data_IF_876530762693
#
_entry.id   IF_876530762693
#
_cell.length_a   1.000
_cell.length_b   1.000
_cell.length_c   1.000
_cell.angle_alpha   90.00
_cell.angle_beta   90.00
_cell.angle_gamma   90.00
#
_symmetry.space_group_name_H-M   'P 1'
#
loop_
_entity.id
_entity.type
_entity.pdbx_description
1 polymer ?
#
# COMPACT_ATOMS: atom_id res chain seq x y z
N UNK A 1 14.45 6.63 -39.94
CA UNK A 1 13.55 6.24 -39.72
C UNK A 1 13.22 5.15 -38.73
N UNK A 2 13.60 4.94 -37.48
CA UNK A 2 13.08 4.12 -36.17
C UNK A 2 11.82 4.09 -36.70
N UNK A 3 11.22 3.17 -36.91
CA UNK A 3 9.69 2.83 -36.43
C UNK A 3 9.32 2.45 -35.68
N UNK A 4 8.53 2.93 -34.70
CA UNK A 4 8.22 3.12 -33.17
C UNK A 4 7.28 1.78 -32.86
N UNK A 5 7.62 0.73 -32.10
CA UNK A 5 6.26 -0.24 -32.47
C UNK A 5 5.03 0.25 -32.50
N UNK A 6 3.69 -0.88 -33.22
CA UNK A 6 2.72 -0.33 -33.72
C UNK A 6 1.41 0.17 -32.23
N UNK A 7 0.41 1.33 -32.61
CA UNK A 7 -0.29 1.53 -31.45
C UNK A 7 -1.31 0.00 -31.89
N UNK A 8 -1.22 -0.31 -30.15
CA UNK A 8 -1.62 -1.61 -29.34
C UNK A 8 -1.11 -2.85 -29.30
N UNK A 9 0.72 -2.79 -29.66
CA UNK A 9 1.55 -3.68 -29.44
C UNK A 9 1.85 -3.88 -27.58
N UNK A 10 1.25 -4.81 -27.08
CA UNK A 10 1.62 -4.75 -25.59
C UNK A 10 2.85 -5.88 -25.65
N UNK A 11 4.42 -4.96 -25.25
CA UNK A 11 5.41 -5.33 -25.59
C UNK A 11 5.60 -7.05 -24.25
N UNK A 12 6.32 -8.12 -24.58
CA UNK A 12 6.06 -9.12 -23.68
C UNK A 12 6.55 -8.99 -22.05
N UNK A 13 7.58 -7.74 -22.14
CA UNK A 13 8.02 -7.20 -20.96
C UNK A 13 6.87 -6.50 -19.72
N UNK A 14 6.04 -5.75 -21.17
CA UNK A 14 4.72 -5.30 -20.22
C UNK A 14 3.85 -6.02 -19.72
N UNK A 15 3.47 -6.98 -20.14
CA UNK A 15 2.55 -8.35 -19.34
C UNK A 15 3.36 -9.14 -18.20
N UNK A 16 4.57 -8.72 -18.34
CA UNK A 16 5.48 -9.49 -17.37
C UNK A 16 5.83 -9.01 -16.26
N UNK A 17 5.43 -7.10 -16.64
CA UNK A 17 5.65 -6.58 -15.67
C UNK A 17 3.83 -6.23 -14.69
N UNK A 18 3.13 -6.40 -15.74
CA UNK A 18 1.92 -6.42 -15.17
C UNK A 18 1.29 -7.70 -14.02
N UNK A 19 2.02 -8.73 -14.87
CA UNK A 19 2.46 -10.07 -13.67
C UNK A 19 2.42 -10.09 -12.62
N UNK A 20 3.95 -9.71 -12.37
CA UNK A 20 4.87 -9.56 -11.69
C UNK A 20 3.74 -8.36 -10.44
N UNK A 21 2.98 -7.04 -11.03
CA UNK A 21 2.30 -6.25 -10.01
C UNK A 21 1.32 -6.69 -9.47
N UNK A 22 0.24 -7.67 -10.54
CA UNK A 22 -0.93 -8.11 -10.02
C UNK A 22 -0.61 -9.20 -8.99
N UNK A 23 0.23 -10.04 -9.16
CA UNK A 23 0.78 -10.96 -8.08
C UNK A 23 1.45 -10.67 -6.74
N UNK A 24 1.85 -9.25 -6.60
CA UNK A 24 2.37 -8.66 -5.55
C UNK A 24 1.51 -7.92 -4.91
N UNK A 25 0.53 -7.44 -5.75
CA UNK A 25 -0.54 -6.51 -4.92
C UNK A 25 -2.01 -8.00 -4.44
N UNK A 26 -2.36 -8.88 -5.30
CA UNK A 26 -3.57 -10.00 -5.27
C UNK A 26 -2.97 -11.41 -5.17
N UNK A 27 -2.19 -11.54 -4.94
CA UNK A 27 -1.37 -13.06 -4.80
C UNK A 27 -1.51 -13.76 -3.65
N UNK A 28 -1.74 -12.85 -2.48
CA UNK A 28 -2.30 -13.59 -0.99
C UNK A 28 -3.89 -13.70 -1.44
N UNK A 29 -4.57 -12.36 -1.90
CA UNK A 29 -5.59 -12.76 -2.33
C UNK A 29 -6.32 -13.95 -3.12
N UNK A 30 -5.89 -14.52 -4.05
CA UNK A 30 -5.84 -15.05 -4.98
C UNK A 30 -6.02 -16.45 -4.33
N UNK A 31 -4.50 -16.81 -3.69
CA UNK A 31 -4.90 -18.00 -2.35
C UNK A 31 -5.30 -18.33 -1.65
N UNK A 32 -5.72 -17.52 -1.08
CA UNK A 32 -6.88 -17.68 -0.03
C UNK A 32 -8.25 -17.88 -0.48
N UNK A 33 -9.05 -17.51 -1.91
CA UNK A 33 -10.11 -18.13 -2.28
C UNK A 33 -10.08 -19.84 -2.50
N UNK A 34 -11.10 -19.92 -2.20
CA UNK A 34 -11.88 -21.94 -1.93
C UNK A 34 -12.20 -21.93 -3.39
N UNK A 35 -11.31 -22.07 -4.05
CA UNK A 35 -11.68 -22.66 -5.94
C UNK A 35 -10.52 -23.22 -6.46
N UNK A 36 -11.12 -23.26 -7.84
CA UNK A 36 -9.91 -23.95 -8.30
C UNK A 36 -8.65 -23.46 -8.97
N UNK A 37 -7.33 -23.96 -9.41
CA UNK A 37 -6.28 -23.35 -9.74
C UNK A 37 -6.91 -22.49 -11.36
N UNK A 38 -7.58 -23.34 -11.84
CA UNK A 38 -8.08 -22.58 -13.11
C UNK A 38 -8.82 -21.23 -12.78
N UNK A 39 -10.21 -21.14 -11.87
CA UNK A 39 -10.63 -20.40 -11.93
C UNK A 39 -9.80 -19.14 -11.22
N UNK A 40 -8.94 -19.24 -10.02
CA UNK A 40 -7.82 -18.62 -9.39
C UNK A 40 -6.87 -17.43 -11.19
N UNK A 41 -6.30 -18.69 -11.70
CA UNK A 41 -5.83 -18.16 -12.88
C UNK A 41 -6.99 -17.17 -13.92
N UNK A 42 -7.92 -17.69 -14.18
CA UNK A 42 -9.15 -16.34 -14.93
C UNK A 42 -9.10 -15.21 -14.40
N UNK A 43 -9.40 -15.23 -12.84
CA UNK A 43 -9.41 -13.91 -11.83
C UNK A 43 -8.04 -13.25 -12.07
N UNK A 44 -7.29 -14.04 -11.59
CA UNK A 44 -5.88 -13.45 -11.87
C UNK A 44 -5.17 -12.55 -13.35
N UNK A 45 -5.85 -13.43 -14.43
CA UNK A 45 -5.97 -12.48 -15.61
C UNK A 45 -6.57 -11.04 -15.74
N UNK A 46 -7.72 -11.23 -15.74
CA UNK A 46 -8.51 -10.04 -15.48
C UNK A 46 -7.97 -9.21 -14.33
N UNK A 47 -7.12 -9.77 -13.44
CA UNK A 47 -6.87 -8.65 -12.75
C UNK A 47 -5.08 -7.93 -13.27
N UNK A 48 -4.88 -9.05 -14.33
CA UNK A 48 -3.45 -8.71 -15.14
C UNK A 48 -3.50 -7.64 -15.54
N UNK A 49 -5.14 -7.91 -16.72
CA UNK A 49 -5.06 -7.24 -17.75
C UNK A 49 -5.17 -5.95 -17.44
N UNK A 50 -6.17 -5.58 -16.03
CA UNK A 50 -6.27 -4.12 -15.49
C UNK A 50 -4.62 -3.28 -15.27
N UNK A 51 -3.76 -3.97 -14.67
CA UNK A 51 -2.50 -3.25 -14.69
C UNK A 51 -1.46 -3.27 -16.06
N UNK A 52 -1.84 -3.43 -16.86
CA UNK A 52 -1.45 -4.54 -18.72
C UNK A 52 -2.51 -2.54 -18.47
N UNK A 53 -3.75 -2.56 -18.78
CA UNK A 53 -4.57 -0.70 -19.17
C UNK A 53 -3.69 -0.24 -18.50
N UNK A 54 -3.48 0.15 -17.22
CA UNK A 54 -2.74 1.06 -16.45
C UNK A 54 -1.71 1.79 -16.77
N UNK A 55 -0.59 0.45 -17.04
CA UNK A 55 0.46 0.89 -17.41
C UNK A 55 0.53 1.49 -19.06
N UNK A 56 -0.51 1.14 -19.74
CA UNK A 56 -0.60 1.41 -21.28
C UNK A 56 -1.16 3.05 -21.29
N UNK A 57 -2.06 3.68 -20.55
CA UNK A 57 -2.75 4.46 -20.63
C UNK A 57 -1.70 5.68 -19.31
N UNK A 58 -0.92 4.91 -18.42
CA UNK A 58 0.09 5.85 -17.89
C UNK A 58 1.25 6.32 -19.19
N UNK A 59 1.95 5.30 -19.66
CA UNK A 59 2.63 6.06 -21.12
C UNK A 59 1.62 6.47 -22.30
N UNK A 60 0.58 6.77 -22.20
CA UNK A 60 -0.12 7.44 -23.29
C UNK A 60 -0.48 8.92 -22.57
N UNK A 61 -0.58 8.96 -21.36
CA UNK A 61 -0.61 10.41 -20.49
C UNK A 61 1.05 10.84 -20.72
N UNK A 62 1.88 10.35 -20.91
CA UNK A 62 3.55 10.82 -21.13
C UNK A 62 3.67 11.43 -22.09
N UNK A 63 2.87 10.88 -23.54
CA UNK A 63 2.73 11.28 -24.69
C UNK A 63 1.54 12.09 -25.09
N UNK A 64 0.96 13.03 -24.01
CA UNK A 64 -0.31 13.78 -24.03
C UNK A 64 -1.25 12.82 -25.41
N UNK A 65 -1.38 11.99 -25.32
CA UNK A 65 -2.68 11.02 -25.93
C UNK A 65 -4.10 10.75 -25.23
N UNK A 66 -3.81 10.75 -23.40
CA UNK A 66 -4.79 10.52 -22.94
C UNK A 66 -4.75 11.50 -21.80
N UNK A 67 -6.41 12.13 -21.44
CA UNK A 67 -6.69 12.80 -20.73
C UNK A 67 -6.45 12.41 -19.17
N UNK A 68 -6.24 13.18 -18.25
CA UNK A 68 -5.99 12.87 -17.07
C UNK A 68 -6.96 12.30 -15.84
N UNK A 69 -8.63 12.46 -16.69
CA UNK A 69 -9.84 12.00 -15.73
C UNK A 69 -9.87 10.54 -16.87
N UNK A 70 -9.17 10.07 -18.00
CA UNK A 70 -9.32 8.64 -18.08
C UNK A 70 -8.19 7.55 -17.09
N UNK A 71 -7.42 8.54 -16.87
CA UNK A 71 -6.55 7.56 -16.14
C UNK A 71 -6.75 7.47 -14.80
N UNK A 72 -7.38 8.45 -14.11
CA UNK A 72 -7.81 8.55 -12.35
C UNK A 72 -8.87 7.30 -12.69
N UNK A 73 -10.02 7.52 -13.96
CA UNK A 73 -10.72 6.20 -13.88
C UNK A 73 -10.08 5.06 -13.82
N UNK A 74 -9.50 4.74 -15.01
CA UNK A 74 -8.75 3.53 -15.08
C UNK A 74 -7.81 3.03 -13.62
N UNK A 75 -7.36 4.34 -13.27
CA UNK A 75 -6.44 3.65 -11.64
C UNK A 75 -7.80 3.43 -10.65
N UNK A 76 -8.55 3.90 -10.52
CA UNK A 76 -9.70 3.66 -9.28
C UNK A 76 -9.54 2.37 -9.00
N UNK A 77 -9.77 1.96 -7.71
CA UNK A 77 -10.26 0.85 -6.97
C UNK A 77 -11.60 0.25 -7.76
N UNK A 78 -12.43 0.88 -7.99
CA UNK A 78 -13.82 0.86 -8.34
C UNK A 78 -13.75 0.11 -9.73
N UNK A 79 -13.00 0.87 -10.99
CA UNK A 79 -12.49 0.29 -11.98
C UNK A 79 -12.10 -1.42 -12.31
N UNK A 80 -11.27 -1.69 -11.28
CA UNK A 80 -10.98 -2.97 -10.71
C UNK A 80 -11.83 -4.14 -10.63
N UNK A 81 -12.74 -3.38 -9.44
CA UNK A 81 -13.91 -3.91 -9.12
C UNK A 81 -14.83 -4.05 -9.69
N UNK A 82 -14.94 -3.64 -10.59
CA UNK A 82 -16.17 -3.53 -11.64
C UNK A 82 -16.08 -4.76 -12.64
N UNK A 83 -14.36 -4.77 -13.43
CA UNK A 83 -13.61 -5.92 -13.90
C UNK A 83 -13.97 -7.41 -13.10
N UNK A 84 -13.36 -7.18 -11.68
CA UNK A 84 -13.33 -8.83 -11.17
C UNK A 84 -14.95 -9.08 -10.81
N UNK A 85 -16.10 -8.00 -10.77
CA UNK A 85 -17.01 -8.69 -10.22
C UNK A 85 -17.80 -9.40 -11.32
N UNK A 86 -17.73 -9.24 -12.47
CA UNK A 86 -18.05 -10.32 -13.42
C UNK A 86 -17.81 -11.56 -13.52
N UNK A 87 -16.45 -12.06 -12.76
CA UNK A 87 -16.10 -13.05 -12.52
C UNK A 87 -16.32 -13.70 -11.25
N UNK A 88 -16.17 -12.58 -10.43
CA UNK A 88 -16.35 -13.41 -8.67
C UNK A 88 -17.98 -13.64 -8.45
N UNK A 89 -18.25 -14.46 -7.32
CA UNK A 89 -19.73 -14.73 -6.56
C UNK A 89 -19.55 -13.65 -5.87
N UNK A 90 -20.64 -13.44 -5.19
CA UNK A 90 -21.10 -12.21 -3.92
C UNK A 90 -19.93 -12.20 -3.16
N UNK A 91 -20.21 -13.40 -2.96
CA UNK A 91 -19.08 -14.35 -1.77
C UNK A 91 -17.84 -13.86 -1.99
N UNK A 92 -17.24 -14.02 -3.25
CA UNK A 92 -16.24 -13.90 -3.06
C UNK A 92 -15.63 -12.45 -3.68
N UNK A 93 -16.69 -11.63 -4.03
CA UNK A 93 -16.51 -10.01 -4.53
C UNK A 93 -16.65 -9.31 -2.69
N UNK A 94 -17.66 -10.18 -1.57
CA UNK A 94 -16.94 -9.58 -0.69
C UNK A 94 -15.81 -9.38 0.19
N UNK A 95 -15.28 -11.06 -0.19
CA UNK A 95 -13.95 -10.90 0.71
C UNK A 95 -12.97 -10.27 -0.84
N UNK A 96 -12.90 -9.92 -1.76
CA UNK A 96 -12.09 -9.04 -2.36
C UNK A 96 -12.19 -7.35 -2.04
N UNK A 97 -13.43 -7.15 -1.83
CA UNK A 97 -13.26 -5.50 -0.57
C UNK A 97 -13.19 -5.74 0.73
N UNK A 98 -13.20 -6.35 1.05
CA UNK A 98 -12.75 -6.83 2.81
C UNK A 98 -10.99 -6.98 2.00
N UNK A 99 -10.05 -7.34 1.53
CA UNK A 99 -9.23 -7.39 0.75
C UNK A 99 -8.46 -5.92 0.38
N UNK A 100 -9.24 -5.34 -0.16
CA UNK A 100 -8.80 -4.25 -0.66
C UNK A 100 -8.78 -2.94 0.32
N UNK A 101 -10.03 -3.09 1.19
CA UNK A 101 -9.96 -2.19 2.40
C UNK A 101 -9.01 -2.35 3.35
N UNK A 102 -8.53 -3.63 3.44
CA UNK A 102 -7.30 -3.78 4.73
C UNK A 102 -5.96 -3.35 3.90
N UNK A 103 -6.14 -3.39 3.04
CA UNK A 103 -4.78 -3.45 2.11
C UNK A 103 -3.14 -2.37 2.43
N UNK A 104 -3.74 -1.11 2.75
CA UNK A 104 -2.85 -0.18 3.34
C UNK A 104 -2.50 -0.96 5.05
N UNK A 105 -3.33 -1.22 5.23
CA UNK A 105 -3.43 -1.37 6.87
C UNK A 105 -1.73 -2.99 6.94
N UNK A 106 -2.46 -3.81 5.96
CA UNK A 106 -1.84 -4.84 5.49
C UNK A 106 0.01 -4.55 5.57
N UNK A 107 -0.01 -3.09 4.09
CA UNK A 107 1.28 -2.73 3.78
C UNK A 107 2.43 -2.45 4.76
N UNK A 108 1.44 -1.17 5.56
CA UNK A 108 2.16 -0.81 6.78
C UNK A 108 2.61 -1.49 7.69
N UNK A 109 1.48 -2.50 8.22
CA UNK A 109 2.31 -3.87 9.11
C UNK A 109 3.10 -4.05 8.62
N UNK A 110 3.50 -4.84 7.54
CA UNK A 110 4.63 -5.86 6.61
C UNK A 110 5.67 -5.19 6.95
N UNK A 111 5.59 -3.64 6.20
CA UNK A 111 6.91 -2.62 6.60
C UNK A 111 7.44 -2.96 7.93
N UNK A 112 6.74 -2.64 8.72
CA UNK A 112 6.76 -2.09 10.26
C UNK A 112 7.80 -3.27 10.88
N UNK A 113 6.90 -4.21 10.66
CA UNK A 113 7.19 -5.51 11.23
C UNK A 113 8.73 -5.51 10.59
N UNK A 114 9.16 -6.06 9.22
CA UNK A 114 10.45 -5.92 8.83
C UNK A 114 11.41 -4.96 9.15
N UNK A 115 11.00 -3.53 9.11
CA UNK A 115 12.15 -3.02 9.93
C UNK A 115 12.20 -2.65 11.39
N UNK A 116 11.45 -3.13 12.04
CA UNK A 116 11.19 -3.30 13.72
C UNK A 116 12.33 -4.66 13.62
N UNK A 117 12.10 -5.84 13.13
CA UNK A 117 12.77 -6.87 13.39
C UNK A 117 14.23 -7.32 12.81
N UNK A 118 14.38 -5.90 11.99
CA UNK A 118 15.84 -5.43 11.27
C UNK A 118 16.94 -4.37 12.55
N UNK A 119 15.73 -3.66 13.50
CA UNK A 119 16.64 -2.61 14.09
C UNK A 119 16.35 -2.76 15.75
N UNK A 120 15.70 -3.19 16.37
CA UNK A 120 15.19 -3.77 17.53
C UNK A 120 15.54 -5.22 17.85
N UNK A 121 16.53 -5.66 17.51
CA UNK A 121 16.93 -7.21 17.72
C UNK A 121 17.02 -7.93 19.36
N UNK A 122 17.12 -6.44 20.38
CA UNK A 122 16.68 -6.86 21.24
C UNK A 122 15.39 -7.20 22.05
N UNK A 123 14.46 -7.19 20.93
CA UNK A 123 12.73 -7.39 21.50
C UNK A 123 12.48 -8.88 21.19
N UNK A 124 11.81 -9.32 22.21
CA UNK A 124 11.14 -10.51 21.91
C UNK A 124 9.58 -10.69 20.72
N UNK A 125 9.73 -11.81 20.00
CA UNK A 125 7.91 -11.57 19.23
C UNK A 125 7.10 -11.02 19.76
N UNK A 126 7.01 -11.63 20.85
CA UNK A 126 5.48 -11.08 21.64
C UNK A 126 6.25 -9.44 22.20
N UNK A 127 7.14 -8.77 22.22
CA UNK A 127 6.57 -7.67 22.24
C UNK A 127 7.06 -6.82 21.20
N UNK A 128 7.53 -7.28 20.11
CA UNK A 128 7.91 -6.64 19.12
C UNK A 128 6.30 -6.53 18.56
N UNK A 129 5.23 -7.72 18.53
CA UNK A 129 3.63 -7.50 18.45
C UNK A 129 3.09 -6.31 19.12
N UNK A 130 3.45 -6.32 20.19
CA UNK A 130 2.95 -5.03 21.26
C UNK A 130 3.00 -3.63 20.39
N UNK A 131 4.64 -3.33 20.27
CA UNK A 131 4.92 -2.73 19.50
C UNK A 131 4.11 -2.08 18.42
N UNK A 132 4.24 -3.35 17.56
CA UNK A 132 3.40 -3.64 15.99
C UNK A 132 1.95 -2.41 16.45
N UNK A 133 0.90 -3.51 17.11
CA UNK A 133 -0.25 -3.18 17.77
C UNK A 133 -0.30 -1.70 18.07
N UNK A 134 0.13 -1.20 18.37
CA UNK A 134 0.11 0.31 19.57
C UNK A 134 0.53 1.25 18.25
N UNK A 135 1.67 0.90 17.60
CA UNK A 135 2.08 1.77 16.15
C UNK A 135 0.67 2.09 15.19
N UNK A 136 0.49 0.43 15.19
CA UNK A 136 -0.96 0.56 13.85
C UNK A 136 -2.15 1.08 13.87
N UNK A 137 -2.61 0.68 15.76
CA UNK A 137 -3.45 1.96 16.28
C UNK A 137 -3.33 3.55 15.83
N UNK A 138 -2.35 3.49 16.45
CA UNK A 138 -2.16 5.63 16.44
C UNK A 138 -1.81 6.13 15.01
N UNK A 139 -1.25 5.55 14.25
CA UNK A 139 -1.24 5.97 13.16
C UNK A 139 -2.06 5.82 12.02
N UNK A 140 -3.57 5.54 12.54
CA UNK A 140 -4.81 5.12 11.43
C UNK A 140 -4.60 4.28 10.43
N UNK A 141 -4.21 3.36 10.81
CA UNK A 141 -4.52 2.37 10.03
C UNK A 141 -5.92 1.80 10.00
N UNK A 142 -6.70 1.55 8.79
CA UNK A 142 -7.90 1.63 8.77
C UNK A 142 -9.10 2.63 8.54
N UNK A 143 -8.90 4.08 9.02
CA UNK A 143 -8.61 5.22 8.27
C UNK A 143 -8.73 6.01 6.55
N UNK A 144 -10.31 6.35 6.51
CA UNK A 144 -10.07 6.61 4.90
C UNK A 144 -9.29 7.82 4.40
N UNK A 145 -8.24 7.72 4.07
CA UNK A 145 -7.63 9.02 2.85
C UNK A 145 -8.83 10.10 2.39
N UNK A 146 -8.29 11.11 3.71
CA UNK A 146 -8.65 12.58 3.48
C UNK A 146 -7.81 13.15 1.87
N UNK A 147 -8.25 13.16 1.11
CA UNK A 147 -7.92 13.96 -0.76
C UNK A 147 -6.99 14.92 -0.13
N UNK A 148 -5.68 14.93 0.27
CA UNK A 148 -5.01 15.96 0.37
C UNK A 148 -4.51 16.81 -1.03
N UNK A 149 -4.52 18.69 -0.42
CA UNK A 149 -3.92 19.33 -0.93
C UNK A 149 -2.64 19.54 -0.19
N UNK A 150 -1.60 20.34 -0.48
CA UNK A 150 -0.54 20.75 -0.10
C UNK A 150 0.07 20.95 1.21
N UNK A 151 -1.63 21.81 2.02
CA UNK A 151 -1.52 22.34 3.07
C UNK A 151 -2.16 21.39 3.84
N UNK A 152 -2.75 20.21 3.83
CA UNK A 152 -3.21 18.91 4.15
C UNK A 152 -2.07 18.18 4.57
N UNK A 153 -0.72 18.31 3.75
CA UNK A 153 0.23 17.37 3.78
C UNK A 153 0.82 17.80 5.58
N UNK A 154 1.08 19.34 5.34
CA UNK A 154 2.11 19.52 6.69
C UNK A 154 0.88 19.23 7.70
N UNK A 155 -0.64 19.32 7.76
CA UNK A 155 -1.19 19.28 9.07
C UNK A 155 -1.14 17.37 8.95
N UNK A 156 -0.80 16.55 8.02
CA UNK A 156 -0.80 15.39 8.13
C UNK A 156 0.88 14.79 9.18
N UNK A 157 1.49 15.47 8.65
CA UNK A 157 2.95 15.70 9.11
C UNK A 157 2.97 15.50 10.79
N UNK A 158 2.34 16.83 11.25
CA UNK A 158 1.97 16.75 12.60
C UNK A 158 0.87 16.25 13.33
N UNK A 159 0.24 15.67 12.66
CA UNK A 159 -1.04 14.58 13.40
C UNK A 159 -0.48 13.18 13.09
N UNK A 160 0.67 13.07 12.42
CA UNK A 160 0.98 11.46 12.51
C UNK A 160 2.54 11.82 13.70
N UNK A 161 3.12 12.86 13.93
CA UNK A 161 4.14 13.06 14.95
C UNK A 161 3.64 12.93 16.30
N UNK A 162 2.20 13.64 16.37
CA UNK A 162 1.41 13.47 17.63
C UNK A 162 1.08 12.18 18.27
N UNK A 163 0.38 11.11 16.90
CA UNK A 163 0.30 9.88 16.86
C UNK A 163 1.24 9.01 17.66
N UNK A 164 2.27 9.41 17.02
CA UNK A 164 3.95 8.92 17.31
C UNK A 164 4.42 8.92 18.88
N UNK A 165 4.06 9.92 19.34
CA UNK A 165 4.40 10.56 20.64
C UNK A 165 3.16 10.03 22.03
N UNK A 166 2.01 9.43 21.46
CA UNK A 166 1.07 8.63 22.19
C UNK A 166 1.28 7.28 22.12
N UNK A 167 1.66 6.83 21.11
CA UNK A 167 2.05 5.44 20.92
C UNK A 167 3.22 5.11 21.94
N UNK A 168 4.21 6.32 21.78
CA UNK A 168 5.17 6.16 22.33
C UNK A 168 5.08 6.34 24.22
N UNK A 169 4.11 7.05 24.49
CA UNK A 169 3.53 6.95 26.01
C UNK A 169 3.07 5.74 26.82
N UNK A 170 2.08 5.03 25.41
CA UNK A 170 1.70 3.96 25.93
C UNK A 170 2.76 2.46 25.85
N UNK A 171 3.32 2.92 24.97
CA UNK A 171 4.51 1.69 25.18
C UNK A 171 5.32 1.56 26.21
N UNK A 172 5.63 3.14 26.89
CA UNK A 172 6.32 3.05 28.07
C UNK A 172 5.32 2.60 29.27
N UNK A 173 4.43 2.19 28.72
CA UNK A 173 3.42 1.22 30.24
C UNK A 173 3.37 -0.16 30.07
N UNK A 174 3.52 -0.07 28.73
CA UNK A 174 3.70 -2.22 28.57
C UNK A 174 4.98 -2.54 28.44
N UNK A 175 5.78 -1.97 28.20
CA UNK A 175 7.11 -2.24 27.95
C UNK A 175 8.08 -1.84 29.35
N UNK A 176 9.19 -2.76 29.83
CA UNK A 176 10.25 -2.79 30.46
C UNK A 176 11.24 -1.24 29.94
N UNK A 177 11.82 -1.26 31.10
CA UNK A 177 12.88 -0.10 30.16
C UNK A 177 13.77 -0.24 29.08
N UNK A 178 14.43 -1.57 29.35
CA UNK A 178 15.22 -2.45 28.83
C UNK A 178 14.34 -2.67 27.03
N UNK A 179 13.37 -3.20 27.51
CA UNK A 179 12.26 -2.95 26.12
C UNK A 179 12.05 -1.88 25.45
N UNK A 180 11.53 -0.71 26.14
CA UNK A 180 11.13 0.67 25.34
C UNK A 180 12.83 1.08 25.03
N UNK A 181 14.05 0.85 25.55
CA UNK A 181 15.35 1.17 24.87
C UNK A 181 15.39 0.74 23.04
N UNK A 182 14.84 -0.72 23.29
CA UNK A 182 14.71 -1.51 22.24
C UNK A 182 14.11 -1.09 20.98
N UNK A 183 12.67 -0.40 21.56
CA UNK A 183 11.39 0.19 20.78
C UNK A 183 11.95 1.33 20.02
N UNK A 184 12.66 2.09 21.29
CA UNK A 184 13.37 3.65 20.70
C UNK A 184 14.07 3.53 19.41
N UNK A 185 14.61 2.50 19.42
CA UNK A 185 15.74 2.24 18.03
C UNK A 185 14.55 2.60 16.55
N UNK A 186 13.80 2.14 17.02
CA UNK A 186 13.00 2.12 15.84
C UNK A 186 11.37 3.27 15.70
N UNK A 187 11.08 3.62 16.93
CA UNK A 187 10.45 5.09 16.91
C UNK A 187 10.90 5.65 16.51
N UNK A 188 12.80 6.19 16.75
CA UNK A 188 13.63 7.15 16.54
C UNK A 188 13.81 7.25 14.88
N UNK A 189 13.71 6.02 14.41
CA UNK A 189 13.84 6.40 12.73
C UNK A 189 12.70 6.30 11.97
N UNK A 190 11.27 6.09 12.42
CA UNK A 190 10.47 6.44 11.94
C UNK A 190 9.73 7.86 12.47
N UNK A 191 10.43 8.94 13.50
CA UNK A 191 10.05 10.13 13.72
C UNK A 191 11.91 11.09 12.73
N UNK A 192 12.87 10.51 12.67
CA UNK A 192 13.74 10.78 11.68
C UNK A 192 12.92 10.99 9.99
N UNK A 193 12.36 10.07 9.84
CA UNK A 193 11.80 10.75 8.43
C UNK A 193 10.60 11.11 8.55
N UNK A 194 9.95 10.79 9.48
CA UNK A 194 8.93 11.54 9.50
C UNK A 194 9.19 13.74 9.65
N UNK A 195 9.99 13.94 10.21
CA UNK A 195 10.66 14.88 10.15
C UNK A 195 11.45 15.56 9.00
N UNK A 196 11.87 14.73 8.30
CA UNK A 196 12.36 14.71 7.09
C UNK A 196 11.42 15.22 6.09
N UNK A 197 10.36 14.80 6.18
CA UNK A 197 9.20 15.04 5.00
C UNK A 197 8.79 15.91 5.48
N UNK A 198 8.47 16.34 6.45
CA UNK A 198 7.91 17.83 7.22
C UNK A 198 9.06 19.17 6.29
N UNK A 199 9.98 18.89 6.72
CA UNK A 199 11.08 20.25 6.75
C UNK A 199 11.01 20.33 4.88
N UNK A 200 11.02 18.98 3.97
CA UNK A 200 10.48 19.30 2.56
C UNK A 200 9.16 19.84 2.63
N UNK A 201 8.41 19.42 2.74
CA UNK A 201 6.77 19.83 2.83
C UNK A 201 6.77 21.54 2.67
N UNK A 202 7.60 22.35 3.89
CA UNK A 202 7.85 23.57 4.76
C UNK A 202 8.64 24.54 3.73
N UNK A 203 9.30 23.45 2.95
CA UNK A 203 10.34 24.34 1.95
C UNK A 203 10.11 24.82 0.52
N UNK A 204 8.63 24.01 0.09
CA UNK A 204 7.79 23.54 -1.14
C UNK A 204 6.67 25.19 -0.76
N UNK A 205 6.35 25.56 0.69
CA UNK A 205 5.34 26.56 0.41
C UNK A 205 5.85 28.23 0.62
#
# INVERSE_FOLDING_TARGET
>A
AQGGPPPGYVDNSQRQMAEIQAQMRYGQYLDALDTTAQRKAEIGSVITTVFLERNEASRNRTSGVISSVSLEELSSPDYLRGKVAELLTDRELRSFDEYEASFQERVLRSNFTRQLARVSGGLTEANQEIVLEVLMRFMGAGQEQVNRSNRDAVDESQRQMQALMDARMELSQLLSDSQMQEAEKFLGQIITGLMTTQSMNEAEL
#
